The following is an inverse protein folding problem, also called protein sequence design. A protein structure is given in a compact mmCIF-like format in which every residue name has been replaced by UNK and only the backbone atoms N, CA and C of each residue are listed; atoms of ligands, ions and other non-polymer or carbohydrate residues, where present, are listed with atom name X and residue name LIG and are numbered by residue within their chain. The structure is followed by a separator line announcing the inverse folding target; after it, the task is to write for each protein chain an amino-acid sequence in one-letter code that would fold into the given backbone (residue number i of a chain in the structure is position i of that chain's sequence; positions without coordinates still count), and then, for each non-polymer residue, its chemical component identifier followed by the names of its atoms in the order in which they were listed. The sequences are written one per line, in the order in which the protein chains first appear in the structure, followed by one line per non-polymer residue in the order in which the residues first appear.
data_IF_351771204879
#
_entry.id   IF_351771204879
#
_cell.length_a   1.000
_cell.length_b   1.000
_cell.length_c   1.000
_cell.angle_alpha   90.00
_cell.angle_beta   90.00
_cell.angle_gamma   90.00
#
_symmetry.space_group_name_H-M   'P 1'
#
loop_
_entity.id
_entity.type
_entity.pdbx_description
1 polymer ?
#
# COMPACT_ATOMS: atom_id res chain seq x y z
N UNK A 1 -18.83 -0.45 19.14
CA UNK A 1 -17.35 0.39 19.00
C UNK A 1 -16.80 -0.52 18.02
N UNK A 2 -16.04 -0.46 17.11
CA UNK A 2 -15.11 -1.53 16.11
C UNK A 2 -14.13 -2.20 17.61
N UNK A 3 -13.83 -3.37 17.33
CA UNK A 3 -12.69 -4.13 18.35
C UNK A 3 -10.97 -3.47 18.08
N UNK A 4 -10.86 -3.58 19.04
CA UNK A 4 -8.82 -2.74 18.94
C UNK A 4 -8.23 -2.65 18.32
N UNK A 5 -8.40 -4.28 17.44
CA UNK A 5 -7.84 -4.43 16.36
C UNK A 5 -7.92 -3.82 14.91
N UNK A 6 -9.37 -3.12 14.63
CA UNK A 6 -10.03 -2.68 13.79
C UNK A 6 -9.49 -0.79 14.23
N UNK A 7 -10.18 -0.72 15.49
CA UNK A 7 -9.50 0.63 15.73
C UNK A 7 -7.97 1.14 15.38
N UNK A 8 -6.91 0.16 15.63
CA UNK A 8 -5.80 0.31 15.50
C UNK A 8 -5.28 -0.01 13.57
N UNK A 9 -6.30 -0.75 12.88
CA UNK A 9 -6.20 -0.51 11.69
C UNK A 9 -6.44 0.68 10.57
N UNK A 10 -7.63 1.11 12.03
CA UNK A 10 -8.11 2.42 11.14
C UNK A 10 -7.10 3.87 11.38
N UNK A 11 -6.56 3.44 12.92
CA UNK A 11 -5.97 4.35 12.95
C UNK A 11 -4.59 4.87 12.04
N UNK A 12 -3.94 3.67 11.36
CA UNK A 12 -2.46 3.87 10.76
C UNK A 12 -3.00 4.32 9.64
N UNK A 13 -3.84 3.45 8.43
CA UNK A 13 -4.53 4.15 7.54
C UNK A 13 -4.74 5.56 7.74
N UNK A 14 -5.14 6.36 8.57
CA UNK A 14 -5.42 7.52 8.85
C UNK A 14 -4.17 8.32 8.55
N UNK A 15 -3.38 7.66 9.53
CA UNK A 15 -1.31 8.04 9.43
C UNK A 15 -1.11 8.52 8.07
N UNK A 16 -1.34 7.16 7.24
CA UNK A 16 -0.67 7.35 6.36
C UNK A 16 -0.99 8.25 4.87
N UNK A 17 -2.84 8.19 5.11
CA UNK A 17 -3.56 9.30 4.32
C UNK A 17 -2.71 10.80 4.71
N UNK A 18 -2.32 11.36 6.07
CA UNK A 18 -1.91 12.43 6.30
C UNK A 18 -0.95 12.72 5.73
N UNK A 19 0.38 11.93 6.33
CA UNK A 19 1.96 11.85 5.59
C UNK A 19 1.68 12.06 4.00
N UNK A 20 0.94 11.58 3.11
CA UNK A 20 0.96 11.05 1.97
C UNK A 20 0.03 12.31 1.19
N UNK A 21 -0.72 12.99 1.71
CA UNK A 21 -1.32 14.77 1.96
C UNK A 21 -0.50 15.57 1.90
N UNK A 22 0.14 15.65 2.99
CA UNK A 22 1.44 16.18 3.48
C UNK A 22 2.44 16.34 2.16
N UNK A 23 3.06 15.19 1.71
CA UNK A 23 4.15 14.42 0.68
C UNK A 23 3.96 15.17 -0.35
N UNK A 24 2.47 15.17 -1.24
CA UNK A 24 2.43 15.57 -2.71
C UNK A 24 1.35 16.52 -2.52
N UNK A 25 0.93 17.54 -1.26
CA UNK A 25 0.39 18.01 -1.44
C UNK A 25 -1.24 18.18 -2.16
N UNK A 26 -1.85 16.99 -2.16
CA UNK A 26 -3.19 16.43 -2.70
C UNK A 26 -3.44 16.04 -1.27
N UNK A 27 -5.24 15.42 -1.91
CA UNK A 27 -6.12 14.84 -0.95
C UNK A 27 -6.12 13.48 -1.22
N UNK A 28 -5.80 12.54 -0.37
CA UNK A 28 -5.35 11.01 -0.05
C UNK A 28 -6.49 11.39 1.37
N UNK A 29 -7.16 9.50 0.98
CA UNK A 29 -8.49 9.59 1.46
C UNK A 29 -8.93 8.01 1.72
N UNK A 30 -9.19 7.64 3.26
CA UNK A 30 -9.07 6.27 3.12
C UNK A 30 -10.22 5.62 2.36
N UNK A 31 -10.35 4.25 1.75
CA UNK A 31 -11.75 3.68 0.99
C UNK A 31 -12.48 3.50 2.58
N UNK A 32 -13.79 3.58 1.86
CA UNK A 32 -14.75 3.43 2.96
C UNK A 32 -14.64 1.74 3.37
N UNK A 33 -15.27 1.67 4.38
CA UNK A 33 -15.15 -0.05 4.57
C UNK A 33 -14.21 -0.77 4.02
N UNK A 34 -13.01 -0.76 3.73
CA UNK A 34 -11.72 -1.30 2.92
C UNK A 34 -11.45 -2.26 3.39
N UNK A 35 -12.06 -2.97 4.85
CA UNK A 35 -12.03 -4.53 5.13
C UNK A 35 -13.63 -5.42 5.05
N UNK A 36 -14.40 -4.62 4.18
CA UNK A 36 -15.46 -5.02 4.03
C UNK A 36 -16.08 -5.34 2.68
N UNK A 37 -14.99 -4.69 1.86
CA UNK A 37 -15.35 -4.68 0.32
C UNK A 37 -14.58 -6.21 -0.24
N UNK A 38 -13.71 -6.65 0.23
CA UNK A 38 -13.11 -7.46 0.11
C UNK A 38 -13.51 -8.93 0.61
N UNK A 39 -14.44 -9.00 1.90
CA UNK A 39 -14.69 -9.90 2.36
C UNK A 39 -16.82 -10.60 1.49
N UNK A 40 -16.66 -11.25 1.10
CA UNK A 40 -17.44 -12.16 0.61
C UNK A 40 -19.55 -12.18 0.35
N UNK A 41 -19.53 -10.99 1.44
CA UNK A 41 -21.14 -10.40 1.64
C UNK A 41 -20.88 -8.67 0.59
N UNK A 42 -20.12 -8.55 -0.02
CA UNK A 42 -20.30 -7.10 -0.93
C UNK A 42 -20.20 -7.83 -1.99
N UNK A 43 -20.09 -9.00 -2.39
CA UNK A 43 -19.46 -9.59 -3.76
C UNK A 43 -20.75 -9.37 -4.82
N UNK A 44 -21.69 -9.09 -4.86
CA UNK A 44 -23.09 -8.67 -5.45
C UNK A 44 -22.78 -7.24 -5.58
N UNK A 45 -22.21 -6.12 -5.17
CA UNK A 45 -22.32 -4.94 -5.39
C UNK A 45 -21.23 -4.24 -6.11
N UNK A 46 -20.02 -5.66 -6.19
CA UNK A 46 -19.12 -4.87 -7.15
C UNK A 46 -19.48 -4.86 -8.38
N UNK A 47 -20.49 -5.93 -9.15
CA UNK A 47 -20.87 -6.09 -10.40
C UNK A 47 -21.84 -5.08 -10.96
N UNK A 48 -22.23 -3.89 -9.62
CA UNK A 48 -22.76 -2.77 -10.14
C UNK A 48 -21.99 -1.63 -10.44
N UNK A 49 -20.61 -1.79 -10.35
CA UNK A 49 -19.99 -0.72 -9.67
C UNK A 49 -18.93 -0.42 -11.56
N UNK A 50 -18.96 0.77 -11.90
CA UNK A 50 -18.00 0.83 -13.36
C UNK A 50 -16.50 0.40 -12.79
N UNK A 51 -15.95 0.19 -13.51
CA UNK A 51 -14.42 -0.02 -13.29
C UNK A 51 -13.59 1.00 -12.71
N UNK A 52 -14.09 2.60 -13.22
CA UNK A 52 -13.23 3.60 -12.01
C UNK A 52 -13.75 3.84 -11.22
N UNK A 53 -14.64 3.12 -10.86
CA UNK A 53 -15.32 2.99 -9.28
C UNK A 53 -14.83 1.66 -8.62
N UNK A 54 -14.55 0.80 -9.06
CA UNK A 54 -13.85 -0.65 -8.64
C UNK A 54 -12.33 0.26 -8.55
N UNK A 55 -11.36 0.35 -9.38
CA UNK A 55 -9.79 1.29 -9.40
C UNK A 55 -9.98 2.02 -8.06
N UNK A 56 -10.93 2.93 -7.74
CA UNK A 56 -10.98 4.11 -6.41
C UNK A 56 -11.07 3.04 -5.30
N UNK A 57 -11.76 1.97 -5.75
CA UNK A 57 -12.07 1.35 -4.03
C UNK A 57 -11.09 0.57 -3.69
N UNK A 58 -10.15 0.07 -4.81
CA UNK A 58 -8.94 -0.91 -4.78
C UNK A 58 -7.70 -0.39 -3.87
N UNK A 59 -7.51 -1.19 -2.79
CA UNK A 59 -6.73 -1.01 -1.61
C UNK A 59 -7.04 -0.52 -0.59
N UNK A 60 -6.69 0.08 0.58
CA UNK A 60 -6.65 0.52 1.62
C UNK A 60 -7.53 2.26 1.32
N UNK A 61 -6.51 2.84 0.28
CA UNK A 61 -6.10 4.42 0.11
C UNK A 61 -6.57 4.71 -1.05
N UNK A 62 -7.74 5.73 -1.18
CA UNK A 62 -7.97 6.28 -2.61
C UNK A 62 -6.72 7.24 -2.62
N UNK A 63 -6.28 7.04 -4.29
CA UNK A 63 -5.51 8.03 -3.96
C UNK A 63 -5.96 8.94 -5.43
N UNK A 64 -5.00 10.16 -5.00
CA UNK A 64 -5.61 11.47 -6.03
C UNK A 64 -5.22 11.53 -7.62
N UNK A 65 -5.32 12.06 -8.67
CA UNK A 65 -4.99 11.68 -9.99
C UNK A 65 -3.20 11.62 -10.41
N UNK A 66 -2.73 11.93 -9.22
CA UNK A 66 -1.11 12.45 -9.36
C UNK A 66 -0.56 11.03 -9.03
N UNK A 67 -0.80 10.13 -8.91
CA UNK A 67 -0.70 8.69 -8.27
C UNK A 67 -1.91 7.68 -8.27
N UNK A 68 -3.12 7.86 -9.43
CA UNK A 68 -3.79 6.87 -9.72
C UNK A 68 -3.57 5.78 -10.01
N UNK A 69 -2.49 4.87 -10.77
CA UNK A 69 -2.13 3.82 -10.98
C UNK A 69 -1.68 2.77 -10.30
N UNK A 70 -1.32 3.61 -8.61
CA UNK A 70 -0.96 3.02 -7.76
C UNK A 70 -2.16 2.87 -6.90
N UNK A 71 -1.72 1.56 -6.45
CA UNK A 71 -2.59 1.09 -5.56
C UNK A 71 -1.83 0.64 -3.86
N UNK A 72 -2.42 1.22 -3.09
CA UNK A 72 -1.77 0.64 -1.69
C UNK A 72 -2.58 0.25 -0.69
N UNK A 73 -2.03 -0.16 -0.14
CA UNK A 73 -2.70 -1.56 1.12
C UNK A 73 -1.84 -1.34 2.67
N UNK A 74 -2.37 -1.19 3.64
CA UNK A 74 -2.24 -0.98 4.80
C UNK A 74 -1.90 -1.89 5.61
N UNK A 75 -0.96 -2.75 6.48
CA UNK A 75 -1.52 -3.44 7.61
C UNK A 75 -0.73 -2.88 8.97
N UNK A 76 -1.29 -2.92 9.71
CA UNK A 76 -0.95 -2.59 11.26
C UNK A 76 -1.09 -3.93 12.35
N UNK A 77 0.29 -4.18 12.47
CA UNK A 77 0.11 -5.29 13.57
C UNK A 77 1.17 -4.69 15.00
N UNK A 78 1.19 -5.80 15.65
CA UNK A 78 1.64 -5.71 17.25
C UNK A 78 3.06 -6.47 17.22
N UNK A 79 3.65 -7.59 16.43
CA UNK A 79 4.14 -8.70 16.39
C UNK A 79 4.63 -9.01 14.89
N UNK A 80 5.99 -8.85 14.64
CA UNK A 80 5.99 -9.16 13.29
C UNK A 80 7.61 -10.71 13.07
N UNK A 81 6.98 -11.84 12.58
CA UNK A 81 8.39 -12.74 12.32
C UNK A 81 9.63 -12.29 11.55
N UNK A 82 10.26 -11.22 11.74
CA UNK A 82 11.51 -11.42 11.07
C UNK A 82 12.33 -11.93 10.74
N UNK A 83 12.26 -13.06 11.75
CA UNK A 83 13.12 -14.10 11.17
C UNK A 83 12.48 -15.36 9.99
N UNK A 84 11.85 -14.95 9.84
CA UNK A 84 10.83 -15.88 8.49
C UNK A 84 11.08 -15.10 7.30
N UNK A 85 11.70 -13.45 7.66
CA UNK A 85 11.88 -13.11 6.20
C UNK A 85 13.48 -14.09 5.55
N UNK A 86 13.55 -14.54 6.02
CA UNK A 86 15.02 -15.76 5.68
C UNK A 86 14.51 -16.97 5.03
N UNK A 87 13.30 -17.04 5.36
CA UNK A 87 12.45 -18.32 5.23
C UNK A 87 11.35 -18.65 4.78
N UNK A 88 10.22 -18.82 5.31
CA UNK A 88 8.39 -18.37 4.95
C UNK A 88 8.61 -17.66 5.71
N UNK A 89 7.55 -16.49 5.16
CA UNK A 89 6.80 -16.06 5.68
C UNK A 89 5.69 -15.49 5.55
N UNK A 90 4.79 -16.99 5.75
CA UNK A 90 3.10 -16.87 5.32
C UNK A 90 2.06 -15.29 5.64
N UNK A 91 2.24 -14.92 6.77
CA UNK A 91 1.41 -14.07 7.19
C UNK A 91 2.16 -12.58 6.14
N UNK A 92 3.22 -12.52 5.82
CA UNK A 92 3.81 -11.58 4.58
C UNK A 92 3.33 -11.83 3.49
N UNK A 93 3.44 -13.35 2.76
CA UNK A 93 2.38 -14.03 1.91
C UNK A 93 1.22 -13.83 1.87
N UNK A 94 0.40 -13.80 2.13
CA UNK A 94 -0.62 -13.61 2.53
C UNK A 94 -1.07 -11.88 2.32
N UNK A 95 -0.15 -10.96 2.83
CA UNK A 95 -0.66 -10.01 2.55
C UNK A 95 -0.25 -9.35 1.40
N UNK A 96 0.69 -9.99 0.55
CA UNK A 96 1.30 -9.45 -0.83
C UNK A 96 0.38 -10.10 -1.80
N UNK A 97 -0.05 -11.03 -1.61
CA UNK A 97 -1.18 -11.52 -2.50
C UNK A 97 -2.70 -11.01 -2.29
N UNK A 98 -2.80 -9.91 -1.58
CA UNK A 98 -3.89 -8.95 -1.29
C UNK A 98 -3.31 -8.24 -2.20
N UNK A 99 -2.30 -7.08 -2.40
CA UNK A 99 -2.04 -5.92 -3.09
C UNK A 99 -1.32 -6.30 -4.43
N UNK A 100 -0.93 -8.02 -4.34
CA UNK A 100 -0.57 -7.97 -5.88
C UNK A 100 -1.35 -8.16 -6.85
N UNK A 101 -1.32 -6.95 -7.37
CA UNK A 101 -2.65 -6.49 -8.63
C UNK A 101 -1.19 -5.42 -9.65
N UNK A 102 -1.48 -5.84 -10.84
CA UNK A 102 -0.56 -5.27 -12.23
C UNK A 102 0.80 -4.82 -11.16
N UNK A 103 1.43 -3.60 -11.69
CA UNK A 103 2.72 -3.40 -11.45
C UNK A 103 3.01 -2.17 -10.29
N UNK A 104 2.01 -1.37 -9.92
CA UNK A 104 2.19 -0.21 -9.39
C UNK A 104 1.59 -0.08 -7.97
N UNK A 105 2.20 -1.11 -7.23
CA UNK A 105 1.52 -1.14 -5.81
C UNK A 105 2.11 -0.72 -5.10
N UNK A 106 2.08 -0.53 -3.45
CA UNK A 106 2.77 -0.66 -2.31
C UNK A 106 2.20 -1.23 -1.22
N UNK A 107 2.73 -1.88 -0.80
CA UNK A 107 2.21 -2.69 1.05
C UNK A 107 3.03 -1.62 2.23
N UNK A 108 2.46 -0.94 2.52
CA UNK A 108 2.47 -0.47 3.64
C UNK A 108 2.28 -0.68 5.08
N UNK A 109 3.84 -0.80 5.53
CA UNK A 109 3.20 -2.34 7.20
C UNK A 109 3.84 -1.39 8.24
N UNK A 110 3.07 -1.66 8.89
CA UNK A 110 3.73 -0.71 10.54
C UNK A 110 3.32 -2.04 11.82
N UNK A 111 4.22 -2.07 12.09
CA UNK A 111 4.90 -2.94 13.33
C UNK A 111 4.67 -2.15 14.69
N UNK A 112 4.08 -2.45 15.72
CA UNK A 112 4.08 -1.43 16.93
C UNK A 112 5.79 -1.31 17.55
N UNK A 113 5.97 -0.44 17.84
CA UNK A 113 6.84 -0.41 18.51
C UNK A 113 8.56 -0.89 17.59
N UNK A 114 8.21 -1.44 16.62
CA UNK A 114 9.53 -1.73 15.77
C UNK A 114 9.53 -1.38 14.59
N UNK A 115 9.02 0.02 14.47
CA UNK A 115 9.22 0.68 12.99
C UNK A 115 7.53 0.42 12.25
N UNK A 116 7.75 1.39 10.65
CA UNK A 116 7.33 1.41 9.59
C UNK A 116 7.97 0.85 8.26
N UNK A 117 7.68 -0.10 7.48
CA UNK A 117 8.21 -0.27 6.22
C UNK A 117 6.79 -0.29 5.13
N UNK A 118 7.55 -0.27 4.14
CA UNK A 118 7.22 0.35 2.39
C UNK A 118 7.73 -1.18 1.57
N UNK A 119 7.24 -2.31 1.08
CA UNK A 119 7.13 -2.93 0.16
C UNK A 119 6.36 -2.89 -1.40
N UNK A 120 7.62 -3.45 -2.03
CA UNK A 120 6.86 -3.52 -3.55
C UNK A 120 7.88 -4.47 -4.48
N UNK A 121 7.15 -4.59 -5.75
CA UNK A 121 7.74 -5.06 -6.68
C UNK A 121 9.48 -4.33 -7.52
N UNK A 122 10.59 -5.47 -6.91
CA UNK A 122 11.57 -5.28 -7.53
C UNK A 122 12.11 -4.68 -8.78
N UNK A 123 11.35 -5.06 -10.07
CA UNK A 123 11.05 -3.87 -11.45
C UNK A 123 11.18 -2.63 -11.04
N UNK A 124 10.39 -2.03 -10.29
CA UNK A 124 10.64 -0.51 -9.59
C UNK A 124 11.57 0.31 -9.07
N UNK A 125 12.79 -1.32 -8.66
CA UNK A 125 13.81 -0.49 -7.67
C UNK A 125 14.26 0.40 -8.08
N UNK A 126 14.65 0.34 -9.30
CA UNK A 126 15.55 1.39 -10.24
C UNK A 126 14.66 2.58 -10.58
N UNK A 127 14.14 2.84 -10.28
CA UNK A 127 13.12 4.42 -10.12
C UNK A 127 12.81 4.69 -8.80
N UNK A 128 13.66 4.08 -8.05
CA UNK A 128 13.66 5.23 -6.36
C UNK A 128 15.17 4.59 -5.64
N UNK A 129 15.37 5.50 -4.73
CA UNK A 129 16.31 5.80 -4.06
C UNK A 129 16.12 5.67 -2.36
N UNK A 130 16.65 4.76 -1.94
CA UNK A 130 16.73 3.95 -0.82
C UNK A 130 17.89 3.13 -0.17
N UNK A 131 18.37 2.94 0.85
CA UNK A 131 19.63 3.26 1.47
C UNK A 131 19.69 1.75 2.08
N UNK A 132 19.13 1.59 2.99
CA UNK A 132 18.69 -0.06 3.53
C UNK A 132 17.49 -0.75 3.05
N UNK A 133 17.68 -1.65 2.83
CA UNK A 133 16.51 -2.87 1.87
C UNK A 133 16.21 -4.03 2.23
N UNK A 134 15.61 -5.04 2.41
CA UNK A 134 15.82 -6.70 2.21
C UNK A 134 15.01 -6.78 0.56
N UNK A 135 15.71 -7.64 0.33
CA UNK A 135 14.90 -8.70 -0.63
C UNK A 135 14.14 -9.71 -0.21
N UNK A 136 13.07 -9.60 -0.58
CA UNK A 136 12.12 -10.66 -0.23
C UNK A 136 11.44 -11.29 -1.66
N UNK A 137 12.27 -13.43 -1.76
CA UNK A 137 11.72 -13.91 -2.42
C UNK A 137 12.33 -13.64 -4.08
N UNK A 138 13.03 -12.87 -3.72
CA UNK A 138 13.82 -12.33 -5.20
C UNK A 138 12.79 -11.13 -5.92
N UNK A 139 11.48 -11.18 -5.09
CA UNK A 139 10.36 -9.95 -6.44
C UNK A 139 9.97 -9.06 -5.33
N UNK A 140 10.09 -8.67 -4.70
CA UNK A 140 9.80 -7.52 -3.62
C UNK A 140 10.94 -7.08 -2.63
N UNK A 141 11.13 -5.67 -2.47
CA UNK A 141 11.90 -4.99 -1.99
C UNK A 141 10.87 -4.60 -0.47
N UNK A 142 12.10 -4.69 0.66
CA UNK A 142 11.23 -3.69 1.95
C UNK A 142 11.83 -3.25 2.11
N UNK A 143 11.80 -1.68 2.52
CA UNK A 143 12.61 -0.87 2.83
C UNK A 143 11.84 -0.02 4.21
N UNK A 144 12.38 1.16 4.60
CA UNK A 144 12.25 2.31 5.48
C UNK A 144 10.81 2.80 5.35
N UNK A 145 9.70 3.13 5.41
CA UNK A 145 8.41 3.64 5.21
C UNK A 145 8.92 5.30 5.29
N UNK A 146 9.43 5.90 6.09
CA UNK A 146 9.62 7.35 6.32
C UNK A 146 11.13 7.78 5.28
N UNK A 147 12.00 7.08 5.26
CA UNK A 147 12.86 7.79 4.33
C UNK A 147 12.40 7.22 2.63
N UNK A 148 11.67 6.31 2.43
CA UNK A 148 10.83 6.36 1.33
C UNK A 148 10.04 7.16 0.45
N UNK A 149 8.94 7.58 1.25
CA UNK A 149 8.51 8.57 0.77
C UNK A 149 9.24 10.25 1.01
N UNK A 150 10.17 10.34 1.28
CA UNK A 150 11.24 11.40 1.73
C UNK A 150 11.89 11.36 0.59
N UNK A 151 12.59 10.79 -0.15
CA UNK A 151 13.78 10.67 -1.04
C UNK A 151 12.78 10.03 -2.40
N UNK A 152 11.36 10.13 -2.27
CA UNK A 152 10.70 9.32 -3.91
C UNK A 152 9.29 9.89 -4.63
N UNK A 153 9.28 11.02 -3.77
CA UNK A 153 7.98 11.94 -4.43
C UNK A 153 7.64 11.94 -5.72
N UNK A 154 8.53 12.65 -6.23
CA UNK A 154 8.80 12.54 -7.47
C UNK A 154 9.11 11.77 -8.83
N UNK A 155 9.80 10.60 -8.19
CA UNK A 155 9.68 9.39 -8.87
C UNK A 155 8.62 8.63 -9.45
N UNK A 156 7.53 8.65 -7.94
CA UNK A 156 6.35 8.33 -8.26
C UNK A 156 5.35 8.96 -8.89
N UNK A 157 5.47 10.48 -8.99
CA UNK A 157 4.46 11.21 -9.96
C UNK A 157 5.12 10.90 -11.34
N UNK A 158 6.52 10.98 -11.47
CA UNK A 158 6.52 10.07 -12.83
C UNK A 158 6.37 9.20 -13.61
N UNK A 159 6.60 8.18 -12.82
CA UNK A 159 6.18 6.68 -12.86
C UNK A 159 4.54 6.83 -13.06
N UNK A 160 3.65 7.67 -12.70
CA UNK A 160 1.99 7.89 -12.91
C UNK A 160 2.01 8.44 -14.23
N UNK A 161 2.98 9.28 -14.61
CA UNK A 161 2.70 10.02 -15.61
C UNK A 161 2.99 8.90 -17.07
N UNK A 162 4.25 8.10 -16.72
CA UNK A 162 4.78 7.57 -18.05
C UNK A 162 3.85 6.47 -18.55
N UNK A 163 3.50 5.97 -17.95
CA UNK A 163 2.00 5.18 -18.55
C UNK A 163 0.64 5.54 -18.35
N UNK A 164 0.51 6.66 -18.42
CA UNK A 164 -0.93 7.57 -18.86
C UNK A 164 -1.24 6.67 -20.00
N UNK A 165 -2.25 6.12 -20.30
CA UNK A 165 -2.85 5.55 -21.57
C UNK A 165 -3.27 6.97 -21.99
N UNK A 166 -2.39 7.51 -23.55
CA UNK A 166 -2.87 8.47 -24.35
C UNK A 166 -4.59 8.45 -24.42
N UNK A 167 -5.37 9.60 -23.85
CA UNK A 167 -6.58 9.79 -23.80
C UNK A 167 -7.37 10.40 -25.79
#
# INVERSE_FOLDING_TARGET
MPSAAKQKGNSWERDVTKDLSETFNENFIRVPNSGAYTGGANFHRLDRLTEDQKRMMDGDIMVPPCMSRFKLECKNYKTFDYHKLFTTNKTLDKWIAQVESGNLWFLIIKVTRKGSYILFPTNLSHYFRFKNYLRYIDKYIITSYTDFWQNNAHAILRLNKTYAPEL
#
